data_IF_435895744105
#
_entry.id   IF_435895744105
#
_cell.length_a   1.000
_cell.length_b   1.000
_cell.length_c   1.000
_cell.angle_alpha   90.00
_cell.angle_beta   90.00
_cell.angle_gamma   90.00
#
_symmetry.space_group_name_H-M   'P 1'
#
loop_
_entity.id
_entity.type
_entity.pdbx_description
1 polymer ?
#
# COMPACT_ATOMS: atom_id res chain seq x y z
N UNK A 1 16.80 -18.79 -25.80
CA UNK A 1 16.19 -18.34 -25.19
C UNK A 1 15.01 -18.62 -24.19
N UNK A 2 15.46 -19.00 -23.34
CA UNK A 2 13.81 -19.67 -22.70
C UNK A 2 12.97 -18.49 -22.55
N UNK A 3 12.46 -18.31 -22.71
CA UNK A 3 11.31 -17.28 -22.71
C UNK A 3 11.19 -16.71 -21.37
N UNK A 4 10.99 -15.42 -21.64
CA UNK A 4 10.67 -14.24 -20.95
C UNK A 4 8.97 -14.38 -20.28
N UNK A 5 8.30 -15.62 -21.08
CA UNK A 5 6.53 -15.92 -20.85
C UNK A 5 6.95 -17.09 -19.57
N UNK A 6 7.43 -17.36 -19.51
CA UNK A 6 7.63 -18.43 -17.80
C UNK A 6 7.69 -17.81 -16.65
N UNK A 7 8.69 -16.45 -16.84
CA UNK A 7 8.88 -15.84 -15.70
C UNK A 7 7.84 -14.59 -15.84
N UNK A 8 6.90 -13.96 -16.73
CA UNK A 8 5.66 -13.68 -16.52
C UNK A 8 4.27 -14.15 -16.05
N UNK A 9 4.41 -15.73 -16.49
CA UNK A 9 3.13 -16.48 -15.80
C UNK A 9 3.98 -16.61 -14.19
N UNK A 10 4.45 -16.87 -13.72
CA UNK A 10 4.95 -16.58 -12.55
C UNK A 10 4.85 -15.93 -11.54
N UNK A 11 5.42 -14.47 -12.10
CA UNK A 11 5.34 -13.39 -11.52
C UNK A 11 3.48 -12.98 -11.55
N UNK A 12 2.53 -12.92 -12.52
CA UNK A 12 1.29 -12.98 -12.89
C UNK A 12 0.50 -13.89 -11.34
N UNK A 13 0.91 -14.99 -11.34
CA UNK A 13 0.58 -15.97 -10.36
C UNK A 13 1.22 -14.99 -8.87
N UNK A 14 2.22 -15.00 -8.60
CA UNK A 14 2.78 -14.27 -7.30
C UNK A 14 1.26 -13.29 -7.10
N UNK A 15 0.94 -12.42 -8.14
CA UNK A 15 0.23 -11.02 -7.60
C UNK A 15 -0.83 -11.15 -7.83
N UNK A 16 -1.26 -12.76 -8.58
CA UNK A 16 -3.27 -13.35 -8.29
C UNK A 16 -2.94 -13.41 -6.80
N UNK A 17 -2.20 -14.48 -6.32
CA UNK A 17 -2.39 -14.69 -4.68
C UNK A 17 -2.26 -13.83 -3.92
N UNK A 18 -1.18 -12.84 -3.60
CA UNK A 18 -0.94 -11.52 -3.34
C UNK A 18 -2.59 -10.87 -2.99
N UNK A 19 -2.67 -10.51 -4.10
CA UNK A 19 -4.23 -9.91 -4.46
C UNK A 19 -5.36 -10.22 -3.40
N UNK A 20 -5.49 -11.98 -3.43
CA UNK A 20 -6.60 -12.96 -2.79
C UNK A 20 -6.35 -12.39 -1.29
N UNK A 21 -5.34 -12.37 -1.12
CA UNK A 21 -4.75 -12.29 0.48
C UNK A 21 -5.06 -10.94 1.15
N UNK A 22 -5.13 -10.02 0.44
CA UNK A 22 -4.99 -8.32 0.15
C UNK A 22 -6.39 -8.16 0.47
N UNK A 23 -7.36 -8.68 -0.63
CA UNK A 23 -8.79 -8.58 -0.47
C UNK A 23 -9.60 -9.18 0.61
N UNK A 24 -8.92 -10.88 0.87
CA UNK A 24 -9.54 -11.42 1.83
C UNK A 24 -9.91 -10.60 3.08
N UNK A 25 -8.34 -10.17 3.51
CA UNK A 25 -8.12 -9.09 4.96
C UNK A 25 -8.83 -7.96 4.99
N UNK A 26 -9.09 -7.10 3.97
CA UNK A 26 -9.27 -5.89 3.86
C UNK A 26 -11.26 -6.40 4.00
N UNK A 27 -11.79 -7.15 3.46
CA UNK A 27 -13.14 -7.45 3.33
C UNK A 27 -13.46 -8.52 4.52
N UNK A 28 -12.49 -9.24 5.48
CA UNK A 28 -12.54 -9.61 6.91
C UNK A 28 -12.68 -8.21 7.62
N UNK A 29 -12.09 -7.38 8.03
CA UNK A 29 -11.81 -6.05 8.60
C UNK A 29 -13.06 -5.23 8.47
N UNK A 30 -13.78 -5.47 7.20
CA UNK A 30 -14.87 -4.53 6.89
C UNK A 30 -16.04 -5.30 7.46
N UNK A 31 -16.18 -6.36 7.22
CA UNK A 31 -17.39 -7.37 7.65
C UNK A 31 -17.34 -7.60 9.17
N UNK A 32 -15.96 -7.90 10.08
CA UNK A 32 -15.87 -7.65 11.50
C UNK A 32 -16.18 -6.64 12.30
N UNK A 33 -15.54 -5.42 11.74
CA UNK A 33 -15.47 -4.22 12.09
C UNK A 33 -16.13 -2.88 11.59
N UNK A 34 -16.50 -3.52 10.36
CA UNK A 34 -17.41 -2.20 9.69
C UNK A 34 -16.54 -0.64 9.36
N UNK A 35 -15.34 -1.28 9.46
CA UNK A 35 -13.98 -0.65 8.72
C UNK A 35 -13.39 -0.56 7.49
N UNK A 36 -12.98 0.64 7.03
CA UNK A 36 -12.02 0.31 5.71
C UNK A 36 -10.79 0.61 5.82
N UNK A 37 -10.31 -0.69 5.47
CA UNK A 37 -8.34 -0.61 5.88
C UNK A 37 -7.86 0.45 5.43
N UNK A 38 -7.67 1.49 5.34
CA UNK A 38 -7.02 1.97 4.72
C UNK A 38 -5.67 2.80 5.74
N UNK A 39 -4.60 2.51 5.46
CA UNK A 39 -3.30 2.77 6.41
C UNK A 39 -3.25 4.23 7.00
N UNK A 40 -3.67 5.63 6.08
CA UNK A 40 -3.56 6.47 6.28
C UNK A 40 -4.13 7.55 7.29
N UNK A 41 -5.95 6.78 6.60
CA UNK A 41 -6.51 6.88 7.82
C UNK A 41 -6.53 6.37 9.11
N UNK A 42 -6.00 4.63 9.51
CA UNK A 42 -5.73 4.22 10.76
C UNK A 42 -4.77 4.85 11.54
N UNK A 43 -3.51 4.95 10.48
CA UNK A 43 -2.54 5.79 11.41
C UNK A 43 -2.52 6.82 11.65
N UNK A 44 -2.92 7.99 11.23
CA UNK A 44 -3.59 9.61 11.26
C UNK A 44 -4.62 9.13 12.46
N UNK A 45 -5.45 8.26 12.56
CA UNK A 45 -6.62 8.28 13.46
C UNK A 45 -5.48 7.66 15.15
N UNK A 46 -4.76 6.70 15.35
CA UNK A 46 -4.18 6.11 16.28
C UNK A 46 -3.10 7.72 16.77
N UNK A 47 -3.10 8.98 16.26
CA UNK A 47 -2.07 9.69 16.59
C UNK A 47 -2.99 10.53 17.14
N UNK A 48 -4.19 11.02 16.49
CA UNK A 48 -5.12 12.21 16.78
C UNK A 48 -6.09 11.78 17.28
N UNK A 49 -6.46 10.68 17.33
CA UNK A 49 -7.88 10.10 17.93
C UNK A 49 -7.67 9.33 19.45
N UNK A 50 -8.29 9.53 20.38
CA UNK A 50 -8.59 9.34 21.89
C UNK A 50 -9.51 8.12 21.91
N UNK A 51 -9.45 7.20 23.21
CA UNK A 51 -10.23 5.81 23.53
C UNK A 51 -10.43 4.96 22.55
N UNK A 52 -11.64 4.09 22.67
CA UNK A 52 -11.36 3.23 21.95
C UNK A 52 -11.16 3.00 20.17
N UNK A 53 -11.21 4.10 19.39
CA UNK A 53 -10.75 4.23 18.43
C UNK A 53 -9.30 4.55 17.94
N UNK A 54 -8.87 4.84 19.31
CA UNK A 54 -6.89 4.83 19.29
C UNK A 54 -6.76 3.21 18.99
N UNK A 55 -7.19 2.36 20.85
CA UNK A 55 -6.82 1.28 20.72
C UNK A 55 -6.80 -0.26 19.47
N UNK A 56 -8.21 -0.06 18.73
CA UNK A 56 -8.27 -1.21 17.39
C UNK A 56 -7.26 -1.00 16.35
N UNK A 57 -7.06 0.40 16.36
CA UNK A 57 -6.03 1.06 15.34
C UNK A 57 -4.17 1.37 15.80
N UNK A 58 -4.19 0.83 17.17
CA UNK A 58 -2.59 0.82 17.99
C UNK A 58 -2.94 -1.00 17.32
N UNK A 59 -3.72 -1.46 17.82
CA UNK A 59 -3.51 -3.31 17.41
C UNK A 59 -3.56 -3.12 15.62
N UNK A 60 -4.15 -2.68 14.76
CA UNK A 60 -3.83 -3.00 13.40
C UNK A 60 -2.68 -2.99 13.22
N UNK A 61 -2.33 -1.56 13.31
CA UNK A 61 -0.50 -1.23 13.28
C UNK A 61 0.28 -1.99 14.15
N UNK A 62 0.17 -2.30 15.01
CA UNK A 62 0.88 -3.29 15.91
C UNK A 62 1.02 -4.95 15.09
N UNK A 63 -0.12 -5.67 14.61
CA UNK A 63 0.19 -6.36 13.68
C UNK A 63 0.75 -6.47 12.52
N UNK A 64 0.47 -5.35 11.54
CA UNK A 64 1.60 -5.27 10.84
C UNK A 64 2.37 -5.09 10.75
N UNK A 65 3.07 -4.50 12.01
CA UNK A 65 4.60 -4.62 12.32
C UNK A 65 5.12 -5.97 12.44
N UNK A 66 4.35 -6.83 13.53
CA UNK A 66 4.63 -8.19 13.95
C UNK A 66 4.87 -9.08 12.80
N UNK A 67 3.70 -8.74 12.01
CA UNK A 67 3.88 -9.69 10.29
C UNK A 67 5.08 -9.62 9.65
N UNK A 68 5.47 -8.21 9.36
CA UNK A 68 6.70 -7.87 9.18
C UNK A 68 7.56 -8.69 9.70
N UNK A 69 8.02 -8.45 11.04
CA UNK A 69 8.96 -8.88 11.57
C UNK A 69 9.04 -10.97 11.50
N UNK A 70 8.00 -11.31 11.60
CA UNK A 70 7.38 -12.76 11.44
C UNK A 70 8.03 -13.05 9.97
N UNK A 71 7.66 -12.77 8.69
CA UNK A 71 8.35 -12.54 7.39
C UNK A 71 9.67 -12.29 7.49
N UNK A 72 10.04 -11.18 8.05
CA UNK A 72 11.65 -11.10 7.92
C UNK A 72 12.27 -12.12 8.60
N UNK A 73 12.20 -12.50 9.56
CA UNK A 73 12.66 -13.99 10.72
C UNK A 73 12.72 -15.06 9.86
N UNK A 74 11.53 -15.26 8.43
CA UNK A 74 11.20 -16.75 7.59
C UNK A 74 12.30 -16.16 6.87
N UNK A 75 12.20 -15.66 6.27
CA UNK A 75 13.14 -15.02 4.96
C UNK A 75 13.54 -13.37 4.73
N UNK A 76 14.66 -13.66 5.38
CA UNK A 76 15.24 -12.20 4.65
C UNK A 76 15.47 -12.00 3.14
N UNK A 77 15.70 -12.65 2.49
CA UNK A 77 15.33 -11.97 0.87
C UNK A 77 14.61 -11.52 0.65
N UNK A 78 13.68 -11.30 0.94
CA UNK A 78 11.90 -10.91 0.66
C UNK A 78 12.20 -9.18 0.92
N UNK A 79 13.13 -8.51 1.84
CA UNK A 79 13.52 -7.21 2.58
C UNK A 79 14.80 -6.66 1.84
N UNK A 80 15.45 -7.34 0.65
CA UNK A 80 16.70 -7.07 0.42
C UNK A 80 16.74 -5.42 -0.49
N UNK A 81 16.76 -4.27 0.17
CA UNK A 81 16.67 -3.05 -0.53
C UNK A 81 17.72 -3.08 -1.89
N UNK A 82 16.86 -3.46 -2.90
CA UNK A 82 17.01 -3.49 -4.46
C UNK A 82 17.37 -2.36 -5.26
N UNK A 83 16.88 -1.10 -4.63
CA UNK A 83 16.49 0.20 -5.06
C UNK A 83 17.70 1.01 -5.52
N UNK A 84 18.57 0.60 -4.21
CA UNK A 84 19.79 1.33 -4.65
C UNK A 84 19.61 2.91 -4.04
N UNK A 85 17.96 3.61 -3.34
CA UNK A 85 17.92 4.85 -3.34
C UNK A 85 18.69 4.93 -2.05
N UNK A 86 19.08 5.92 -1.33
CA UNK A 86 19.74 7.11 -0.60
C UNK A 86 18.42 7.17 0.86
N UNK A 87 18.68 6.94 1.80
CA UNK A 87 17.78 7.75 3.04
C UNK A 87 17.17 9.06 2.86
N UNK A 88 17.85 9.76 2.26
CA UNK A 88 17.07 11.04 2.49
C UNK A 88 16.19 11.18 0.81
N UNK A 89 16.03 10.48 0.21
CA UNK A 89 15.34 10.43 -1.50
C UNK A 89 13.85 9.70 -1.39
N UNK A 90 14.39 8.59 -0.16
CA UNK A 90 12.83 7.76 0.86
C UNK A 90 12.32 8.36 1.69
N UNK A 91 13.17 9.43 2.26
CA UNK A 91 12.08 10.26 3.44
C UNK A 91 11.33 11.35 2.73
N UNK A 92 12.44 11.93 1.71
CA UNK A 92 11.05 12.55 0.76
C UNK A 92 10.60 12.15 0.17
N UNK A 93 10.34 10.93 -0.70
CA UNK A 93 9.07 10.44 -0.82
C UNK A 93 8.21 10.33 0.18
N UNK A 94 8.41 9.56 0.97
CA UNK A 94 7.05 9.91 2.33
C UNK A 94 6.92 10.29 2.76
N UNK A 95 7.41 11.93 2.76
CA UNK A 95 6.78 13.14 3.56
C UNK A 95 5.84 13.68 2.01
N UNK A 96 6.02 13.74 0.90
CA UNK A 96 5.41 13.91 -0.03
C UNK A 96 3.99 13.35 -0.36
N UNK A 97 4.45 11.73 -0.22
CA UNK A 97 2.84 10.50 -0.08
C UNK A 97 2.50 10.97 0.44
N UNK A 98 3.07 10.97 2.44
CA UNK A 98 2.36 11.60 3.49
C UNK A 98 0.87 12.61 3.49
N UNK A 99 1.77 14.04 2.68
CA UNK A 99 1.59 15.15 2.64
C UNK A 99 0.13 14.75 1.54
N UNK A 100 0.11 14.07 0.06
CA UNK A 100 -0.71 14.16 -0.93
C UNK A 100 -2.02 12.61 -0.21
N UNK A 101 -1.94 11.88 0.74
CA UNK A 101 -3.01 11.03 1.29
C UNK A 101 -3.63 11.80 2.12
N UNK A 102 -3.14 13.10 2.94
CA UNK A 102 -4.20 13.64 3.53
C UNK A 102 -4.85 14.71 2.82
N UNK A 103 -4.25 15.48 1.96
CA UNK A 103 -5.05 15.91 1.05
C UNK A 103 -5.65 15.59 -0.08
N UNK A 104 -5.28 14.31 -0.46
CA UNK A 104 -6.11 13.17 -1.13
C UNK A 104 -7.25 12.77 -0.50
N UNK A 105 -7.33 12.85 0.74
CA UNK A 105 -8.41 12.46 2.03
C UNK A 105 -8.60 10.37 1.96
N UNK A 106 -7.33 9.95 1.60
CA UNK A 106 -6.77 8.78 1.51
C UNK A 106 -5.76 8.38 1.05
N UNK A 107 -5.28 7.21 1.42
CA UNK A 107 -4.36 6.35 1.09
C UNK A 107 -4.26 5.15 -0.39
N UNK A 108 -3.75 4.89 -1.06
CA UNK A 108 -4.21 4.05 -2.32
C UNK A 108 -4.20 2.55 -1.80
N UNK A 109 -4.32 2.21 -0.71
CA UNK A 109 -5.23 1.06 -0.44
C UNK A 109 -6.34 1.44 0.00
N UNK A 110 -6.84 2.59 0.80
CA UNK A 110 -7.88 2.61 0.88
C UNK A 110 -9.13 3.12 -0.50
N UNK A 111 -8.52 3.97 -1.19
CA UNK A 111 -9.30 3.94 -2.67
C UNK A 111 -9.03 2.76 -3.34
N UNK A 112 -7.95 2.31 -3.76
CA UNK A 112 -7.74 1.21 -4.76
C UNK A 112 -8.16 -0.80 -3.96
N UNK A 113 -7.75 -0.50 -3.23
CA UNK A 113 -8.87 -2.54 -2.50
C UNK A 113 -9.86 -1.65 -2.21
N UNK A 114 -10.52 -0.98 -1.07
CA UNK A 114 -11.74 -1.03 -0.07
C UNK A 114 -12.62 0.05 -1.15
N UNK A 115 -11.94 1.12 -1.80
CA UNK A 115 -12.87 1.83 -2.31
C UNK A 115 -13.37 1.34 -3.93
N UNK A 116 -12.74 0.73 -4.19
CA UNK A 116 -13.25 -0.05 -5.57
C UNK A 116 -13.57 -0.99 -6.05
N UNK A 117 -13.23 -1.62 -4.36
CA UNK A 117 -14.61 -3.09 -4.12
C UNK A 117 -15.99 -2.58 -3.86
N UNK A 118 -16.03 -1.61 -3.49
CA UNK A 118 -17.03 -0.97 -3.37
C UNK A 118 -17.65 -0.23 -4.37
N UNK A 119 -16.84 -0.09 -5.50
CA UNK A 119 -17.50 0.69 -6.69
C UNK A 119 -17.65 2.17 -6.66
N UNK A 120 -16.91 2.62 -5.69
CA UNK A 120 -17.22 4.26 -5.59
C UNK A 120 -16.53 5.32 -6.23
N UNK A 121 -17.12 6.06 -7.04
CA UNK A 121 -16.82 7.16 -8.34
C UNK A 121 -15.44 7.72 -7.89
N UNK A 122 -15.78 8.17 -6.26
CA UNK A 122 -14.92 8.88 -6.27
C UNK A 122 -13.33 8.17 -5.83
N UNK A 123 -13.33 7.15 -5.33
CA UNK A 123 -11.98 6.07 -5.62
C UNK A 123 -11.55 5.70 -6.41
N UNK A 124 -12.37 5.51 -7.75
CA UNK A 124 -11.96 5.06 -8.85
C UNK A 124 -11.50 6.04 -9.50
N UNK A 125 -11.95 7.58 -9.48
CA UNK A 125 -11.07 8.74 -10.23
C UNK A 125 -9.60 8.96 -9.39
N UNK A 126 -9.93 8.83 -7.79
CA UNK A 126 -8.62 8.75 -7.36
C UNK A 126 -7.34 8.30 -7.61
N UNK A 127 -7.96 6.91 -7.41
CA UNK A 127 -6.97 5.22 -8.39
C UNK A 127 -6.87 6.32 -9.76
N UNK A 128 -7.67 6.46 -10.72
CA UNK A 128 -6.87 6.91 -11.74
C UNK A 128 -5.61 7.81 -11.75
N UNK A 129 -6.10 8.76 -10.67
CA UNK A 129 -5.10 9.90 -10.65
C UNK A 129 -3.86 9.73 -10.16
N UNK A 130 -4.00 9.29 -9.43
CA UNK A 130 -2.42 8.45 -8.58
C UNK A 130 -1.99 7.11 -9.63
N UNK A 131 -2.82 6.66 -10.15
CA UNK A 131 -1.46 5.60 -11.55
C UNK A 131 -0.92 6.45 -12.76
N UNK A 132 -2.28 7.76 -12.87
CA UNK A 132 -1.52 8.73 -14.43
C UNK A 132 -0.35 9.35 -13.30
N UNK A 133 -0.33 9.82 -12.38
CA UNK A 133 0.67 10.37 -11.72
C UNK A 133 2.06 10.01 -11.66
N UNK A 134 1.69 8.74 -11.30
CA UNK A 134 2.79 7.91 -10.67
C UNK A 134 3.59 7.64 -12.10
N UNK A 135 2.94 7.11 -13.19
CA UNK A 135 3.52 6.80 -14.79
C UNK A 135 3.93 8.11 -15.15
N UNK A 136 3.40 9.18 -15.13
CA UNK A 136 4.01 10.65 -15.40
C UNK A 136 5.23 10.66 -15.02
N UNK A 137 5.15 10.67 -13.50
CA UNK A 137 6.53 10.98 -12.67
C UNK A 137 8.04 10.19 -12.89
N UNK A 138 7.64 8.73 -13.53
CA UNK A 138 8.48 7.77 -13.76
C UNK A 138 9.55 8.51 -15.03
N UNK A 139 7.94 8.56 -16.25
CA UNK A 139 8.13 9.47 -17.53
C UNK A 139 9.28 10.54 -17.55
N UNK A 140 9.18 11.72 -16.39
CA UNK A 140 10.08 12.21 -16.15
C UNK A 140 11.45 11.96 -15.71
N UNK A 141 11.35 11.06 -14.88
CA UNK A 141 12.38 10.96 -13.50
C UNK A 141 13.36 9.78 -14.71
N UNK A 142 13.05 9.33 -15.70
CA UNK A 142 13.98 8.40 -15.97
C UNK A 142 14.72 8.57 -17.20
N UNK A 143 15.13 9.22 -17.68
CA UNK A 143 15.26 10.55 -18.30
C UNK A 143 16.92 10.99 -17.54
N UNK A 144 16.49 11.06 -16.29
CA UNK A 144 17.68 12.26 -15.78
C UNK A 144 18.66 10.77 -15.05
N UNK A 145 18.58 9.71 -14.85
CA UNK A 145 18.84 8.25 -14.48
C UNK A 145 19.93 7.97 -15.75
N UNK A 146 19.62 7.99 -16.96
CA UNK A 146 20.68 7.85 -18.37
C UNK A 146 22.05 8.82 -18.48
#
# INVERSE_FOLDING_TARGET
>A
PRSTQGVSWAASDVYKRQGILIGIAAAMMLLFSGKIAGISGIFGGMLFRQGDERTWRSAFVAGLIAGGVLLYSINTEYFENSSGRGLVAVTIAGLLVGIGTRVGGGCTSGHGVCGIGRLSARSLAATVTFMVAGMAMVALVQPLYH
#
